data_IF_278899859466
#
_entry.id   IF_278899859466
#
_cell.length_a   1.000
_cell.length_b   1.000
_cell.length_c   1.000
_cell.angle_alpha   90.00
_cell.angle_beta   90.00
_cell.angle_gamma   90.00
#
_symmetry.space_group_name_H-M   'P 1'
#
loop_
_entity.id
_entity.type
_entity.pdbx_description
1 polymer ?
#
# COMPACT_ATOMS: atom_id res chain seq x y z
N UNK A 1 33.94 -34.85 60.76
CA UNK A 1 33.60 -33.61 59.41
C UNK A 1 33.11 -34.43 58.04
N UNK A 2 32.96 -35.58 57.57
CA UNK A 2 32.76 -36.40 56.70
C UNK A 2 30.62 -35.75 56.45
N UNK A 3 30.30 -35.93 57.69
CA UNK A 3 29.12 -36.03 57.80
C UNK A 3 28.20 -34.42 57.29
N UNK A 4 28.99 -33.72 57.72
CA UNK A 4 29.04 -32.19 58.01
C UNK A 4 29.20 -31.11 56.51
N UNK A 5 30.18 -32.10 55.87
CA UNK A 5 30.69 -31.92 54.66
C UNK A 5 29.29 -32.34 53.83
N UNK A 6 28.51 -33.57 53.77
CA UNK A 6 27.97 -34.17 52.91
C UNK A 6 26.57 -33.44 53.00
N UNK A 7 25.83 -32.65 54.06
CA UNK A 7 24.76 -31.70 54.43
C UNK A 7 25.04 -30.35 54.20
N UNK A 8 26.14 -29.79 53.86
CA UNK A 8 26.42 -28.19 53.50
C UNK A 8 26.60 -28.58 51.75
N UNK A 9 27.02 -29.53 51.34
CA UNK A 9 26.93 -29.85 49.88
C UNK A 9 25.55 -30.14 49.15
N UNK A 10 24.56 -30.63 50.03
CA UNK A 10 23.49 -31.00 49.61
C UNK A 10 22.72 -29.70 49.68
N UNK A 11 23.06 -28.70 50.54
CA UNK A 11 22.14 -27.79 50.92
C UNK A 11 22.26 -26.83 49.53
N UNK A 12 23.67 -27.08 49.32
CA UNK A 12 24.17 -26.01 48.46
C UNK A 12 23.33 -26.51 47.19
N UNK A 13 23.47 -27.55 46.73
CA UNK A 13 22.49 -28.19 45.37
C UNK A 13 21.34 -28.10 45.40
N UNK A 14 20.51 -28.30 46.56
CA UNK A 14 18.91 -27.56 46.58
C UNK A 14 18.95 -26.30 46.25
N UNK A 15 19.86 -25.18 46.66
CA UNK A 15 19.78 -23.96 46.65
C UNK A 15 19.76 -23.66 45.24
N UNK A 16 20.99 -24.52 44.66
CA UNK A 16 20.86 -24.23 43.14
C UNK A 16 20.09 -24.80 42.30
N UNK A 17 19.47 -25.91 42.12
CA UNK A 17 17.83 -26.06 41.90
C UNK A 17 16.68 -25.23 41.93
N UNK A 18 16.43 -24.83 42.85
CA UNK A 18 15.34 -24.16 43.57
C UNK A 18 15.92 -22.51 42.73
N UNK A 19 17.36 -22.40 42.84
CA UNK A 19 17.49 -20.88 41.68
C UNK A 19 17.56 -20.87 40.13
N UNK A 20 17.74 -22.41 40.14
CA UNK A 20 17.82 -22.78 38.23
C UNK A 20 15.92 -22.66 37.89
N UNK A 21 15.42 -23.25 38.76
CA UNK A 21 13.48 -23.36 38.76
C UNK A 21 12.88 -22.11 38.82
N UNK A 22 13.72 -20.85 39.59
CA UNK A 22 13.30 -19.90 39.23
C UNK A 22 13.76 -19.03 38.20
N UNK A 23 14.74 -19.13 38.21
CA UNK A 23 15.16 -18.73 36.53
C UNK A 23 13.97 -19.19 35.24
N UNK A 24 14.16 -20.36 35.36
CA UNK A 24 13.06 -21.18 34.27
C UNK A 24 11.56 -20.45 34.12
N UNK A 25 11.29 -20.54 35.29
CA UNK A 25 9.67 -19.68 35.39
C UNK A 25 9.38 -18.30 34.91
N UNK A 26 10.82 -17.50 34.50
CA UNK A 26 10.85 -16.01 34.67
C UNK A 26 10.26 -16.59 32.63
N UNK A 27 9.01 -16.58 32.18
CA UNK A 27 8.62 -15.58 31.23
C UNK A 27 8.95 -15.00 30.64
N UNK A 28 9.97 -14.45 29.75
CA UNK A 28 9.94 -13.21 29.43
C UNK A 28 8.82 -12.75 28.63
N UNK A 29 7.62 -11.47 29.15
CA UNK A 29 6.70 -11.78 28.61
C UNK A 29 7.04 -10.88 27.21
N UNK A 30 6.39 -11.52 25.80
CA UNK A 30 6.38 -11.13 25.35
C UNK A 30 5.69 -10.00 24.70
N UNK A 31 6.27 -8.55 24.71
CA UNK A 31 5.76 -7.74 24.53
C UNK A 31 4.36 -7.37 23.75
N UNK A 32 3.16 -7.47 23.76
CA UNK A 32 1.76 -7.66 23.28
C UNK A 32 2.40 -6.39 22.44
N UNK A 33 1.99 -6.63 21.13
CA UNK A 33 1.86 -5.69 19.82
C UNK A 33 1.00 -4.62 20.14
N UNK A 34 1.15 -3.23 20.05
CA UNK A 34 0.63 -2.23 19.90
C UNK A 34 -0.80 -2.78 19.18
N UNK A 35 -2.38 -2.05 20.04
CA UNK A 35 -3.39 -2.44 19.52
C UNK A 35 -3.73 -0.27 19.45
N UNK A 36 -4.45 -0.84 17.68
CA UNK A 36 -5.00 0.57 17.56
C UNK A 36 -6.16 0.30 16.77
N UNK A 37 -7.11 1.21 17.03
CA UNK A 37 -8.80 1.45 16.69
C UNK A 37 -8.91 1.11 15.98
N UNK A 38 -10.00 -0.28 15.76
CA UNK A 38 -10.61 -0.35 14.62
C UNK A 38 -11.19 0.62 13.76
N UNK A 39 -10.82 0.65 12.74
CA UNK A 39 -11.48 1.81 11.48
C UNK A 39 -12.40 0.97 10.78
N UNK A 40 -13.63 1.69 11.15
CA UNK A 40 -15.06 1.12 10.45
C UNK A 40 -14.59 1.00 8.90
N UNK A 41 -14.76 -0.16 7.65
CA UNK A 41 -14.30 1.09 6.36
C UNK A 41 -15.95 0.20 5.98
N UNK A 42 -16.56 1.49 5.15
CA UNK A 42 -17.56 1.51 4.15
C UNK A 42 -17.61 0.07 3.66
N UNK A 43 -19.08 -0.20 3.22
CA UNK A 43 -19.25 -1.09 2.60
C UNK A 43 -19.21 -0.93 0.84
N UNK A 44 -18.85 -1.48 0.05
CA UNK A 44 -17.66 -1.15 -1.57
C UNK A 44 -18.95 -1.48 -2.79
N UNK A 45 -19.16 0.31 -2.80
CA UNK A 45 -20.04 0.31 -3.76
C UNK A 45 -19.44 1.01 -4.92
N UNK A 46 -19.88 0.91 -6.21
CA UNK A 46 -18.92 1.75 -7.27
C UNK A 46 -19.86 2.45 -8.47
N UNK A 47 -19.68 3.32 -9.10
CA UNK A 47 -20.24 4.06 -9.51
C UNK A 47 -19.94 4.31 -10.75
N UNK A 48 -20.46 4.48 -11.81
CA UNK A 48 -19.76 4.95 -13.37
C UNK A 48 -19.32 6.53 -13.57
N UNK A 49 -17.83 6.72 -13.44
CA UNK A 49 -16.92 7.65 -13.41
C UNK A 49 -17.13 8.07 -15.21
N UNK A 50 -17.06 8.91 -15.93
CA UNK A 50 -17.03 9.30 -17.51
C UNK A 50 -16.69 10.95 -17.10
N UNK A 51 -15.28 10.48 -17.18
CA UNK A 51 -14.14 12.15 -17.21
C UNK A 51 -14.40 12.58 -18.55
N UNK A 52 -13.67 13.92 -18.69
CA UNK A 52 -13.38 14.66 -19.58
C UNK A 52 -12.27 14.20 -20.41
N UNK A 53 -11.37 13.25 -19.82
CA UNK A 53 -10.13 12.47 -20.63
C UNK A 53 -10.95 11.03 -21.25
N UNK A 54 -10.11 10.82 -22.60
CA UNK A 54 -10.45 9.64 -22.79
C UNK A 54 -10.12 8.24 -22.01
N UNK A 55 -10.71 8.44 -21.00
CA UNK A 55 -10.76 7.09 -20.11
C UNK A 55 -12.16 7.64 -19.21
N UNK A 56 -12.89 6.29 -18.80
CA UNK A 56 -13.69 5.60 -18.04
C UNK A 56 -13.86 4.43 -17.45
N UNK A 57 -14.14 4.86 -16.39
CA UNK A 57 -14.14 3.39 -14.94
C UNK A 57 -15.42 3.47 -13.75
N UNK A 58 -14.99 2.49 -13.25
CA UNK A 58 -16.19 2.45 -11.80
C UNK A 58 -14.85 3.04 -10.65
N UNK A 59 -15.35 3.90 -9.55
CA UNK A 59 -14.74 4.93 -8.99
C UNK A 59 -15.96 4.38 -7.59
N UNK A 60 -15.68 4.52 -6.69
CA UNK A 60 -16.51 3.97 -5.30
C UNK A 60 -16.92 5.10 -4.43
N UNK A 61 -18.07 4.92 -4.31
CA UNK A 61 -19.79 6.16 -3.81
C UNK A 61 -18.76 6.75 -2.69
N UNK A 62 -17.91 6.53 -1.77
CA UNK A 62 -17.58 6.97 -1.13
C UNK A 62 -16.30 8.02 -0.97
N UNK A 63 -15.32 8.13 -2.84
CA UNK A 63 -14.45 8.76 -2.93
C UNK A 63 -15.56 10.27 -3.66
N UNK A 64 -14.25 11.26 -3.59
CA UNK A 64 -14.86 12.33 -4.70
C UNK A 64 -14.04 12.48 -5.76
N UNK A 65 -13.78 13.09 -6.92
CA UNK A 65 -13.47 13.75 -7.65
C UNK A 65 -13.15 14.48 -7.75
N UNK A 66 -11.51 15.08 -7.74
CA UNK A 66 -11.46 16.64 -7.97
C UNK A 66 -10.72 16.94 -9.18
N UNK A 67 -10.99 18.04 -9.88
CA UNK A 67 -10.22 18.03 -11.60
C UNK A 67 -9.32 18.93 -11.41
N UNK A 68 -8.13 18.58 -11.88
CA UNK A 68 -7.17 19.32 -11.61
C UNK A 68 -6.93 20.05 -13.05
N UNK A 69 -7.35 21.59 -12.73
CA UNK A 69 -6.59 22.62 -14.03
C UNK A 69 -5.59 21.86 -14.22
N UNK A 70 -5.38 21.63 -15.54
CA UNK A 70 -4.00 21.20 -16.05
C UNK A 70 -3.19 22.16 -17.04
N UNK A 71 -1.80 22.69 -16.53
CA UNK A 71 -1.26 23.88 -17.41
C UNK A 71 -0.58 22.92 -18.20
N UNK A 72 -0.41 21.66 -18.68
CA UNK A 72 0.65 21.15 -19.77
C UNK A 72 -0.31 20.67 -21.16
N UNK A 73 0.67 19.69 -21.46
CA UNK A 73 -0.28 18.98 -22.88
C UNK A 73 -1.77 19.51 -22.85
N UNK A 74 -2.00 19.34 -24.10
CA UNK A 74 -3.21 19.70 -24.46
C UNK A 74 -3.91 18.79 -24.17
N UNK A 75 -3.53 17.51 -24.44
CA UNK A 75 -4.57 16.58 -24.07
C UNK A 75 -4.18 15.39 -22.98
N UNK A 76 -3.49 15.78 -22.30
CA UNK A 76 -3.29 15.62 -21.14
C UNK A 76 -4.39 15.67 -20.19
N UNK A 77 -4.79 14.80 -19.49
CA UNK A 77 -5.98 15.64 -17.89
C UNK A 77 -5.53 14.83 -16.60
N UNK A 78 -5.60 15.46 -15.89
CA UNK A 78 -5.11 15.50 -14.22
C UNK A 78 -6.54 15.41 -13.81
N UNK A 79 -6.63 15.05 -12.73
CA UNK A 79 -7.75 14.59 -11.74
C UNK A 79 -7.35 13.58 -9.80
N UNK A 80 -8.08 13.89 -9.08
CA UNK A 80 -7.74 13.15 -8.29
C UNK A 80 -8.65 12.30 -7.65
N UNK A 81 -8.95 11.25 -6.97
CA UNK A 81 -9.44 10.36 -6.65
C UNK A 81 -9.70 10.61 -4.95
N UNK A 82 -10.59 11.55 -4.37
CA UNK A 82 -9.93 12.20 -2.75
C UNK A 82 -11.32 10.81 -2.05
N UNK A 83 -10.58 10.27 -0.42
CA UNK A 83 -10.99 9.51 -0.05
C UNK A 83 -11.09 10.36 1.20
N UNK A 84 -12.36 11.45 1.29
CA UNK A 84 -12.35 12.40 2.74
C UNK A 84 -12.39 11.43 3.95
N UNK A 85 -12.84 10.42 4.27
CA UNK A 85 -12.86 9.44 5.52
C UNK A 85 -11.71 9.19 5.95
N UNK A 86 -10.72 8.63 4.88
CA UNK A 86 -9.44 8.49 5.11
C UNK A 86 -8.15 9.37 5.09
N UNK A 87 -8.69 10.73 4.83
CA UNK A 87 -7.80 11.90 4.33
C UNK A 87 -6.72 11.26 3.49
N UNK A 88 -7.19 10.74 2.23
CA UNK A 88 -6.26 9.93 1.39
C UNK A 88 -6.26 10.69 -0.21
N UNK A 89 -5.46 10.37 -1.34
CA UNK A 89 -5.93 11.05 -2.59
C UNK A 89 -4.95 9.94 -3.45
N UNK A 90 -5.57 9.84 -4.43
CA UNK A 90 -4.97 8.98 -5.47
C UNK A 90 -4.69 10.12 -6.34
N UNK A 91 -3.48 10.59 -6.85
CA UNK A 91 -2.97 11.84 -7.08
C UNK A 91 -3.18 10.69 -9.18
N UNK A 92 -4.21 10.94 -10.19
CA UNK A 92 -4.37 10.36 -11.57
C UNK A 92 -4.16 11.28 -12.45
N UNK A 93 -2.92 10.66 -13.72
CA UNK A 93 -2.81 11.33 -14.56
C UNK A 93 -3.14 10.68 -16.11
N UNK A 94 -3.71 11.26 -17.11
CA UNK A 94 -3.92 10.85 -18.27
C UNK A 94 -2.94 11.40 -19.15
N UNK A 95 -2.16 10.36 -20.17
CA UNK A 95 -1.40 10.94 -21.15
C UNK A 95 -1.43 10.06 -22.53
N UNK A 96 -1.34 10.83 -23.71
CA UNK A 96 -1.51 10.36 -24.71
C UNK A 96 -0.02 9.69 -25.03
N UNK A 97 -0.37 8.86 -25.45
CA UNK A 97 1.21 7.53 -25.86
C UNK A 97 2.45 7.81 -27.02
N UNK A 98 2.06 8.11 -28.35
CA UNK A 98 2.44 8.72 -29.14
C UNK A 98 3.78 7.63 -29.33
N UNK A 99 4.60 8.09 -28.99
CA UNK A 99 5.87 6.93 -29.72
C UNK A 99 6.91 6.84 -28.51
N UNK A 100 6.13 7.14 -27.12
CA UNK A 100 6.74 7.43 -26.00
C UNK A 100 6.38 6.44 -24.95
N UNK A 101 5.92 5.27 -25.40
CA UNK A 101 4.98 4.66 -23.80
C UNK A 101 6.26 3.92 -23.28
N UNK A 102 7.59 3.18 -23.86
CA UNK A 102 8.59 3.03 -23.15
C UNK A 102 9.62 4.08 -22.15
N UNK A 103 9.35 5.12 -22.66
CA UNK A 103 9.42 6.43 -21.79
C UNK A 103 8.70 6.97 -20.74
N UNK A 104 7.44 6.46 -20.82
CA UNK A 104 6.34 6.79 -20.13
C UNK A 104 6.53 5.53 -18.83
N UNK A 105 6.61 4.14 -19.37
CA UNK A 105 7.22 2.98 -18.52
C UNK A 105 8.23 3.42 -17.64
N UNK A 106 9.11 3.34 -18.13
CA UNK A 106 10.76 3.74 -16.99
C UNK A 106 9.89 4.68 -16.01
N UNK A 107 9.43 6.02 -16.69
CA UNK A 107 9.45 7.51 -15.67
C UNK A 107 8.49 6.42 -14.39
N UNK A 108 7.24 6.09 -14.68
CA UNK A 108 6.09 5.12 -13.86
C UNK A 108 6.94 4.46 -13.13
N UNK A 109 7.58 3.31 -13.38
CA UNK A 109 8.92 3.01 -12.03
C UNK A 109 9.97 3.72 -11.74
N UNK A 110 10.32 4.62 -12.35
CA UNK A 110 12.24 5.23 -11.29
C UNK A 110 10.48 6.30 -10.47
N UNK A 111 9.18 6.91 -10.73
CA UNK A 111 8.62 7.35 -9.68
C UNK A 111 8.51 6.58 -8.37
N UNK A 112 8.43 4.52 -8.83
CA UNK A 112 7.66 4.09 -7.97
C UNK A 112 9.08 3.61 -7.25
N UNK A 113 9.86 3.87 -7.63
CA UNK A 113 11.50 3.00 -7.32
C UNK A 113 12.47 4.30 -6.69
N UNK A 114 12.13 5.65 -6.47
CA UNK A 114 12.39 6.96 -5.86
C UNK A 114 11.96 6.89 -4.23
N UNK A 115 11.10 6.11 -4.05
CA UNK A 115 10.26 6.08 -3.10
C UNK A 115 11.28 4.24 -1.95
N UNK A 116 11.79 3.95 -2.66
CA UNK A 116 12.26 2.51 -2.63
C UNK A 116 13.49 2.97 -1.58
N UNK A 117 13.96 3.81 -1.98
CA UNK A 117 15.32 4.17 -0.78
C UNK A 117 14.95 4.01 1.46
N UNK A 118 13.71 4.77 1.07
CA UNK A 118 12.93 4.54 2.67
C UNK A 118 12.12 3.39 2.59
N UNK A 119 11.69 2.38 1.98
CA UNK A 119 11.00 1.13 1.56
C UNK A 119 11.21 -0.06 2.11
N UNK A 120 11.59 -1.00 2.37
CA UNK A 120 11.74 -2.75 2.93
C UNK A 120 11.62 -3.32 2.23
N UNK A 121 10.63 -3.12 1.01
CA UNK A 121 10.37 -3.76 -0.17
C UNK A 121 9.22 -3.08 -0.99
N UNK A 122 9.27 -3.60 -2.38
CA UNK A 122 8.42 -3.31 -3.52
C UNK A 122 8.05 -4.51 -3.81
N UNK A 123 6.63 -5.25 -3.95
CA UNK A 123 6.08 -6.33 -4.39
C UNK A 123 5.20 -5.59 -5.73
N UNK A 124 5.46 -6.50 -6.95
CA UNK A 124 4.38 -5.87 -8.29
C UNK A 124 3.07 -6.73 -8.58
N UNK A 125 2.47 -6.04 -8.58
CA UNK A 125 0.77 -7.02 -9.45
C UNK A 125 0.52 -6.17 -10.64
N UNK A 126 0.61 -7.25 -11.52
CA UNK A 126 0.61 -7.48 -13.03
C UNK A 126 -1.29 -6.92 -13.01
N UNK A 127 -1.55 -6.51 -14.35
CA UNK A 127 -2.64 -6.07 -14.65
C UNK A 127 -2.94 -6.23 -16.45
N UNK A 128 -3.38 -7.59 -16.27
CA UNK A 128 -3.47 -8.12 -17.84
C UNK A 128 -4.58 -8.42 -18.00
N UNK A 129 -5.37 -7.54 -19.23
CA UNK A 129 -6.75 -7.88 -19.72
C UNK A 129 -5.94 -7.56 -21.10
N UNK A 130 -6.44 -8.79 -22.03
CA UNK A 130 -6.03 -8.73 -23.10
C UNK A 130 -7.54 -8.26 -24.16
N UNK A 131 -8.57 -8.77 -23.21
CA UNK A 131 -9.66 -8.27 -24.71
C UNK A 131 -10.27 -7.10 -24.19
N UNK A 132 -10.01 -6.26 -23.46
CA UNK A 132 -10.13 -4.63 -22.89
C UNK A 132 -9.04 -4.27 -23.43
N UNK A 133 -8.13 -4.80 -23.68
CA UNK A 133 -6.47 -3.88 -24.55
C UNK A 133 -6.04 -3.13 -22.17
N UNK A 134 -5.68 -3.66 -21.66
CA UNK A 134 -5.73 -3.33 -20.44
C UNK A 134 -4.56 -3.91 -20.08
N UNK A 135 -3.60 -3.44 -19.79
CA UNK A 135 -2.15 -3.87 -19.27
C UNK A 135 -1.58 -2.95 -18.37
N UNK A 136 -0.66 -3.49 -17.36
CA UNK A 136 -0.13 -2.40 -16.23
C UNK A 136 0.51 -3.32 -15.27
N UNK A 137 1.20 -2.20 -14.27
CA UNK A 137 1.62 -2.84 -12.83
C UNK A 137 1.11 -2.01 -12.23
N UNK A 138 1.08 -2.67 -11.32
CA UNK A 138 0.39 -2.14 -9.38
C UNK A 138 2.14 -1.66 -8.49
N UNK A 139 2.49 -1.03 -7.98
CA UNK A 139 3.90 -1.23 -7.27
C UNK A 139 2.94 -0.81 -5.57
N UNK A 140 3.38 -1.89 -4.95
CA UNK A 140 3.26 -2.12 -3.46
C UNK A 140 4.75 -1.90 -3.03
N UNK A 141 4.72 -0.76 -2.08
CA UNK A 141 5.60 -0.09 -1.79
C UNK A 141 5.87 0.08 -0.11
N UNK A 142 6.39 -1.06 0.52
CA UNK A 142 6.01 -1.17 1.77
C UNK A 142 6.97 -0.61 2.78
N UNK A 143 7.00 -0.22 3.66
CA UNK A 143 7.95 0.78 4.76
C UNK A 143 7.03 1.60 4.96
N UNK A 144 8.68 2.35 5.56
CA UNK A 144 7.75 4.96 5.55
C UNK A 144 8.11 5.35 4.49
N UNK A 145 6.92 4.83 3.37
CA UNK A 145 7.28 5.35 1.73
C UNK A 145 6.18 6.47 1.94
N UNK A 146 6.77 7.60 1.58
CA UNK A 146 5.71 8.80 1.51
C UNK A 146 4.28 8.11 0.34
N UNK A 147 4.45 7.34 -0.60
CA UNK A 147 3.63 6.29 -1.21
C UNK A 147 3.89 5.37 -1.16
N UNK A 148 2.34 4.41 -0.86
CA UNK A 148 2.36 3.06 -0.67
C UNK A 148 1.98 2.06 -1.97
N UNK A 149 1.31 3.16 -2.65
CA UNK A 149 0.78 2.51 -3.92
C UNK A 149 0.61 3.50 -5.15
N UNK A 150 1.60 2.83 -6.37
CA UNK A 150 1.57 3.26 -7.34
C UNK A 150 1.03 2.37 -8.58
N UNK A 151 0.65 3.20 -9.85
CA UNK A 151 -0.06 2.36 -10.58
C UNK A 151 0.21 2.55 -12.22
N UNK A 152 0.61 2.21 -12.91
CA UNK A 152 -0.02 2.82 -13.99
C UNK A 152 -0.99 1.33 -15.34
N UNK A 153 -1.60 1.90 -15.79
CA UNK A 153 -2.62 1.26 -16.84
C UNK A 153 -2.35 1.80 -18.39
N UNK A 154 -2.32 0.96 -19.25
CA UNK A 154 -2.06 1.30 -20.95
C UNK A 154 -2.92 0.19 -21.56
N UNK A 155 -2.87 1.08 -22.92
CA UNK A 155 -3.51 -0.34 -23.98
C UNK A 155 -2.18 -0.48 -24.88
N UNK A 156 -0.92 0.15 -24.45
CA UNK A 156 -0.41 -0.44 -25.51
C UNK A 156 0.09 0.45 -26.41
N UNK A 157 -0.49 1.24 -26.90
CA UNK A 157 -0.52 2.49 -28.32
C UNK A 157 -1.06 3.64 -28.25
N UNK A 158 -1.96 4.03 -27.80
CA UNK A 158 -2.52 5.38 -27.77
C UNK A 158 -2.81 5.81 -26.17
N UNK A 159 -2.96 5.26 -25.08
CA UNK A 159 -3.68 5.39 -23.79
C UNK A 159 -2.82 4.87 -22.60
N UNK A 160 -2.44 6.14 -22.15
CA UNK A 160 -1.69 6.02 -20.58
C UNK A 160 -2.35 6.53 -19.17
N UNK A 161 -2.35 5.86 -18.49
CA UNK A 161 -3.04 6.33 -16.87
C UNK A 161 -2.16 5.52 -15.98
N UNK A 162 -1.84 6.68 -14.95
CA UNK A 162 -0.91 6.22 -14.11
C UNK A 162 -1.98 7.29 -12.97
N UNK A 163 -1.61 6.44 -11.48
CA UNK A 163 -2.24 6.69 -10.52
C UNK A 163 -1.04 6.86 -9.06
N UNK A 164 -0.89 7.68 -8.20
CA UNK A 164 0.19 7.31 -6.82
C UNK A 164 -0.78 7.63 -6.03
N UNK A 165 -1.31 6.81 -4.77
CA UNK A 165 -2.01 6.90 -3.59
C UNK A 165 -0.83 7.79 -2.67
N UNK A 166 -1.47 8.54 -1.97
CA UNK A 166 -0.93 9.22 -0.73
C UNK A 166 -2.04 9.48 0.50
N UNK A 167 -1.75 9.41 1.74
CA UNK A 167 -2.09 9.49 3.04
C UNK A 167 -1.51 10.85 3.08
N UNK A 168 -2.71 11.94 3.49
CA UNK A 168 -1.94 13.25 4.16
C UNK A 168 -1.99 12.88 5.79
N UNK A 169 -2.08 12.57 6.47
CA UNK A 169 -1.97 11.69 7.94
C UNK A 169 -0.54 11.55 8.73
N UNK A 170 -0.12 11.89 9.55
CA UNK A 170 1.50 11.09 9.90
C UNK A 170 1.88 9.70 9.70
N UNK A 171 2.96 9.50 9.04
CA UNK A 171 3.17 8.03 8.35
C UNK A 171 2.99 7.11 9.36
N UNK A 172 2.22 6.17 9.83
CA UNK A 172 2.21 4.87 10.80
C UNK A 172 1.32 3.66 10.04
N UNK A 173 2.70 2.97 9.46
CA UNK A 173 2.33 1.79 8.37
C UNK A 173 1.67 1.08 8.87
N UNK A 174 1.85 0.47 10.07
CA UNK A 174 0.53 -0.77 10.98
C UNK A 174 -0.78 0.19 11.50
N UNK A 175 -0.98 1.56 11.27
CA UNK A 175 -2.73 1.81 11.43
C UNK A 175 -2.61 2.31 10.36
N UNK A 176 -2.13 2.33 9.18
CA UNK A 176 -2.88 2.76 7.44
C UNK A 176 -2.80 1.61 7.22
N UNK A 177 -2.36 0.34 7.72
CA UNK A 177 -2.48 -0.94 6.64
C UNK A 177 -4.05 -1.20 6.20
N UNK A 178 -5.38 -1.02 7.10
CA UNK A 178 -6.39 -1.74 7.40
C UNK A 178 -7.13 -1.02 5.97
N UNK A 179 -6.62 0.45 5.91
CA UNK A 179 -7.32 1.56 4.61
C UNK A 179 -6.46 1.24 3.38
N UNK A 180 -5.39 1.04 3.64
CA UNK A 180 -4.22 1.06 2.72
C UNK A 180 -4.79 -0.60 1.53
N UNK A 181 -4.99 -1.48 2.43
CA UNK A 181 -5.77 -2.72 1.93
C UNK A 181 -7.18 -2.93 1.14
N UNK A 182 -7.71 -1.57 1.90
CA UNK A 182 -9.07 -1.26 1.20
C UNK A 182 -9.36 0.15 -0.12
N UNK A 183 -8.61 0.63 0.23
CA UNK A 183 -7.84 1.73 -1.23
C UNK A 183 -7.25 0.40 -2.38
N UNK A 184 -6.70 -0.23 -2.07
CA UNK A 184 -5.96 -1.37 -2.97
C UNK A 184 -6.77 -2.13 -3.83
N UNK A 185 -7.73 -1.99 -3.15
CA UNK A 185 -9.16 -3.02 -3.68
C UNK A 185 -9.85 -2.13 -4.88
N UNK A 186 -10.02 -0.87 -4.25
CA UNK A 186 -10.54 0.06 -5.28
C UNK A 186 -9.54 0.50 -6.07
N UNK A 187 -8.66 0.24 -6.17
CA UNK A 187 -7.37 0.39 -7.40
C UNK A 187 -7.38 -0.53 -8.39
N UNK A 188 -7.23 -1.86 -7.58
CA UNK A 188 -7.49 -3.34 -8.84
C UNK A 188 -8.69 -2.99 -9.31
N UNK A 189 -10.17 -2.45 -8.81
CA UNK A 189 -11.48 -2.50 -9.53
C UNK A 189 -11.20 -1.67 -10.82
N UNK A 190 -10.70 -0.81 -10.40
CA UNK A 190 -10.21 0.68 -11.61
C UNK A 190 -9.46 -0.25 -12.62
N UNK A 191 -8.71 -0.92 -12.48
CA UNK A 191 -7.89 -1.61 -13.53
C UNK A 191 -9.11 -2.89 -14.16
N UNK A 192 -9.88 -3.12 -13.56
CA UNK A 192 -11.05 -4.25 -13.64
C UNK A 192 -12.03 -3.60 -14.67
N UNK A 193 -12.27 -2.35 -14.74
CA UNK A 193 -13.58 -1.02 -14.95
C UNK A 193 -13.16 -0.42 -16.22
N UNK A 194 -11.63 -0.22 -16.03
CA UNK A 194 -10.96 1.06 -17.04
C UNK A 194 -11.46 0.70 -18.91
N UNK A 195 -11.79 1.77 -19.26
CA UNK A 195 -12.13 1.52 -20.54
C UNK A 195 -11.86 3.02 -21.56
N UNK A 196 -11.37 2.52 -22.66
CA UNK A 196 -10.51 3.62 -23.55
C UNK A 196 -11.39 3.63 -24.18
N UNK A 197 -10.97 5.68 -24.94
CA UNK A 197 -12.61 6.13 -25.50
C UNK A 197 -11.41 7.38 -26.85
#
# INVERSE_FOLDING_TARGET
MRKRLIIAISIIAIALVGYLVLQSGREEGIPKPRGYFRIELPEKKYTSFNSTCPVSMELPNYSKVEIVRNQGAADSCWFNIYYPRFNARIHCTYLPVGNHLEGMIRDAYGFAASHEMKASGMRRTMLNDPERKVYGLLYDIEGDAASQIQFFITDSTSHFFRGSLYFFNPPNPDSIAPVLSFIREDILHIGETIQWR
#
